data_IF_847894347694
#
_entry.id   IF_847894347694
#
_cell.length_a   1.000
_cell.length_b   1.000
_cell.length_c   1.000
_cell.angle_alpha   90.00
_cell.angle_beta   90.00
_cell.angle_gamma   90.00
#
_symmetry.space_group_name_H-M   'P 1'
#
loop_
_entity.id
_entity.type
_entity.pdbx_description
1 polymer ?
#
# COMPACT_ATOMS: atom_id res chain seq x y z
N UNK A 1 2.46 -6.35 25.75
CA UNK A 1 1.65 -5.62 25.03
C UNK A 1 1.81 -6.16 23.09
N UNK A 2 0.75 -6.17 22.52
CA UNK A 2 1.03 -6.88 20.70
C UNK A 2 1.23 -5.10 20.07
N UNK A 3 2.41 -4.89 19.07
CA UNK A 3 2.65 -3.51 18.49
C UNK A 3 1.90 -4.01 17.60
N UNK A 4 1.03 -2.61 17.33
CA UNK A 4 -0.02 -2.30 16.41
C UNK A 4 0.31 -1.58 14.93
N UNK A 5 0.27 -2.49 13.70
CA UNK A 5 0.72 -1.57 12.19
C UNK A 5 -0.51 -1.67 11.54
N UNK A 6 -1.26 -0.26 11.95
CA UNK A 6 -2.02 0.04 11.17
C UNK A 6 -1.96 -0.17 9.83
N UNK A 7 -0.67 0.00 9.12
CA UNK A 7 -0.59 0.11 7.27
C UNK A 7 -0.49 -1.55 7.13
N UNK A 8 -0.11 -2.43 8.06
CA UNK A 8 0.21 -4.05 7.81
C UNK A 8 -1.62 -4.31 8.24
N UNK A 9 -2.38 -3.80 8.77
CA UNK A 9 -4.18 -3.94 8.82
C UNK A 9 -4.53 -3.49 7.67
N UNK A 10 -4.36 -2.34 7.12
CA UNK A 10 -5.20 -2.12 5.74
C UNK A 10 -5.01 -3.30 4.71
N UNK A 11 -3.47 -3.72 4.62
CA UNK A 11 -3.01 -4.05 3.39
C UNK A 11 -3.99 -5.87 3.28
N UNK A 12 -3.97 -6.51 5.15
CA UNK A 12 -4.38 -7.89 5.26
C UNK A 12 -5.67 -7.33 5.00
N UNK A 13 -6.91 -6.14 5.23
CA UNK A 13 -7.78 -6.45 4.77
C UNK A 13 -8.47 -5.87 3.03
N UNK A 14 -7.24 -5.41 2.75
CA UNK A 14 -7.35 -5.27 1.16
C UNK A 14 -7.52 -7.00 0.32
N UNK A 15 -6.22 -7.64 0.94
CA UNK A 15 -6.32 -9.30 0.69
C UNK A 15 -7.27 -9.91 0.88
N UNK A 16 -7.86 -9.73 2.23
CA UNK A 16 -8.85 -10.69 2.50
C UNK A 16 -10.57 -10.29 1.74
N UNK A 17 -10.57 -8.58 1.39
CA UNK A 17 -11.23 -8.37 0.58
C UNK A 17 -11.23 -8.87 -0.56
N UNK A 18 -10.73 -9.03 -1.20
CA UNK A 18 -10.12 -9.65 -2.66
C UNK A 18 -10.44 -11.14 -2.70
N UNK A 19 -9.82 -11.56 -1.55
CA UNK A 19 -10.27 -12.71 -1.48
C UNK A 19 -11.84 -13.39 -1.19
N UNK A 20 -12.54 -12.53 -1.03
CA UNK A 20 -13.88 -12.30 -0.65
C UNK A 20 -14.58 -12.01 -1.67
N UNK A 21 -14.25 -11.61 -3.11
CA UNK A 21 -14.77 -11.25 -4.11
C UNK A 21 -15.44 -9.75 -3.80
N UNK A 22 -15.00 -9.27 -2.73
CA UNK A 22 -15.46 -7.80 -2.53
C UNK A 22 -15.09 -6.54 -3.50
N UNK A 23 -16.41 -6.01 -3.59
CA UNK A 23 -16.22 -4.33 -4.40
C UNK A 23 -15.43 -3.29 -3.42
N UNK A 24 -15.70 -3.44 -2.00
CA UNK A 24 -14.81 -2.39 -1.36
C UNK A 24 -14.69 -2.79 -0.04
N UNK A 25 -13.76 -2.41 0.25
CA UNK A 25 -13.45 -2.38 1.93
C UNK A 25 -13.60 -1.38 2.72
N UNK A 26 -13.50 -1.43 4.18
CA UNK A 26 -13.35 -0.03 5.23
C UNK A 26 -12.52 -0.10 6.05
N UNK A 27 -11.32 0.66 5.95
CA UNK A 27 -10.22 0.35 7.31
C UNK A 27 -10.30 2.21 7.73
N UNK A 28 -9.48 2.19 8.79
CA UNK A 28 -9.42 3.21 9.49
C UNK A 28 -8.58 4.33 8.88
N UNK A 29 -8.90 5.75 9.16
CA UNK A 29 -8.16 6.80 8.03
C UNK A 29 -7.14 7.11 9.02
N UNK A 30 -5.82 7.27 8.46
CA UNK A 30 -4.48 8.03 8.64
C UNK A 30 -4.00 9.01 7.43
N UNK A 31 -2.84 9.42 7.67
CA UNK A 31 -2.35 9.99 6.23
C UNK A 31 -1.56 9.09 5.80
N UNK A 32 -0.80 8.33 6.38
CA UNK A 32 -0.10 7.43 5.60
C UNK A 32 -0.79 6.31 4.89
N UNK A 33 -1.78 5.79 5.57
CA UNK A 33 -2.81 4.88 4.86
C UNK A 33 -3.14 5.45 3.49
N UNK A 34 -3.14 6.24 3.93
CA UNK A 34 -4.22 7.63 2.36
C UNK A 34 -3.27 7.69 1.39
N UNK A 35 -1.64 8.18 1.89
CA UNK A 35 -0.75 8.26 1.24
C UNK A 35 -0.68 6.88 0.38
N UNK A 36 -0.59 5.71 1.17
CA UNK A 36 -0.07 4.64 0.38
C UNK A 36 -1.07 4.12 -0.09
N UNK A 37 -2.24 4.17 -0.46
CA UNK A 37 -3.46 4.29 -1.32
C UNK A 37 -3.73 5.30 -2.85
N UNK A 38 -3.02 6.13 -2.59
CA UNK A 38 -2.98 7.28 -3.41
C UNK A 38 -1.91 6.63 -4.54
N UNK A 39 -0.79 6.03 -3.87
CA UNK A 39 0.09 5.32 -4.65
C UNK A 39 -0.12 3.97 -5.68
N UNK A 40 -1.52 3.17 -4.77
CA UNK A 40 -1.65 1.81 -5.55
C UNK A 40 -2.89 2.51 -6.23
N UNK A 41 -3.34 3.81 -5.96
CA UNK A 41 -4.40 3.95 -7.48
C UNK A 41 -3.97 4.32 -8.49
N UNK A 42 -2.99 5.36 -8.24
CA UNK A 42 -2.00 5.57 -9.63
C UNK A 42 -1.13 4.50 -10.46
N UNK A 43 -0.89 3.21 -9.91
CA UNK A 43 -0.67 2.01 -10.14
C UNK A 43 -1.16 1.43 -10.96
N UNK A 44 -2.51 1.44 -10.46
CA UNK A 44 -3.55 0.67 -10.93
C UNK A 44 -3.64 -0.82 -10.26
N UNK A 45 -3.64 -0.55 -9.02
CA UNK A 45 -3.64 -1.81 -8.14
C UNK A 45 -5.75 -1.56 -7.71
N UNK A 46 -6.01 -0.32 -7.26
CA UNK A 46 -7.23 0.18 -6.48
C UNK A 46 -7.84 1.08 -7.56
N UNK A 47 -9.20 0.58 -7.77
CA UNK A 47 -10.17 1.72 -8.54
C UNK A 47 -9.92 3.23 -7.95
N UNK A 48 -9.76 3.11 -6.46
CA UNK A 48 -9.64 4.01 -5.66
C UNK A 48 -10.30 4.51 -4.47
N UNK A 49 -10.46 5.16 -3.39
CA UNK A 49 -11.21 5.39 -2.26
C UNK A 49 -11.27 6.37 -2.23
N UNK A 50 -12.15 6.70 -0.64
CA UNK A 50 -13.13 8.23 -0.46
C UNK A 50 -12.99 7.83 1.18
N UNK A 51 -13.12 9.42 1.47
CA UNK A 51 -13.12 9.16 3.17
C UNK A 51 -14.66 8.96 3.02
N UNK A 52 -15.21 7.84 4.84
CA UNK A 52 -16.55 8.00 5.24
C UNK A 52 -16.37 7.51 6.65
N UNK A 53 -17.52 8.50 7.07
CA UNK A 53 -17.36 8.37 8.48
C UNK A 53 -18.35 7.31 8.96
N UNK A 54 -17.40 6.47 9.91
CA UNK A 54 -18.18 5.23 10.37
C UNK A 54 -18.63 5.59 12.02
N UNK A 55 -19.91 6.41 12.39
CA UNK A 55 -20.08 6.42 14.12
C UNK A 55 -18.96 8.00 14.01
N UNK A 56 -18.30 7.64 15.19
CA UNK A 56 -17.87 8.90 15.39
C UNK A 56 -15.93 8.74 15.07
N UNK A 57 -16.07 8.20 14.04
CA UNK A 57 -14.28 8.16 13.59
C UNK A 57 -14.59 8.32 11.92
N UNK A 58 -13.40 8.53 11.57
CA UNK A 58 -13.34 8.19 9.98
C UNK A 58 -12.26 7.23 9.36
N UNK A 59 -12.92 7.33 8.31
CA UNK A 59 -12.86 5.63 7.60
C UNK A 59 -12.36 5.86 6.54
N UNK A 60 -11.62 5.17 5.66
CA UNK A 60 -10.95 5.00 4.16
C UNK A 60 -11.90 3.80 3.61
N UNK A 61 -13.24 4.37 2.77
CA UNK A 61 -13.41 3.27 1.79
C UNK A 61 -12.76 2.99 0.38
N UNK A 62 -12.26 2.06 0.67
CA UNK A 62 -10.94 1.21 -0.55
C UNK A 62 -11.72 1.02 -1.68
N UNK A 63 -11.87 1.17 -2.92
CA UNK A 63 -12.53 -0.18 -3.89
C UNK A 63 -11.53 -0.85 -4.69
N UNK A 64 -11.71 -2.04 -4.66
CA UNK A 64 -11.17 -2.89 -5.21
C UNK A 64 -11.08 -2.66 -6.49
N UNK A 65 -10.12 -3.98 -6.66
CA UNK A 65 -10.41 -3.99 -8.45
C UNK A 65 -9.98 -5.05 -9.17
N UNK A 66 -11.06 -5.65 -10.11
CA UNK A 66 -10.60 -7.18 -10.49
C UNK A 66 -10.68 -6.91 -12.20
N UNK A 67 -9.41 -7.87 -12.94
CA UNK A 67 -9.77 -7.89 -14.01
C UNK A 67 -9.93 -9.16 -14.21
N UNK A 68 -11.11 -9.47 -15.64
CA UNK A 68 -11.32 -10.74 -16.06
C UNK A 68 -11.53 -11.95 -14.90
N UNK A 69 -12.65 -11.51 -13.88
CA UNK A 69 -12.76 -11.71 -12.81
C UNK A 69 -11.40 -12.41 -11.41
N UNK A 70 -10.16 -11.86 -11.80
CA UNK A 70 -9.25 -11.72 -11.11
C UNK A 70 -8.82 -10.52 -10.31
N UNK A 71 -8.30 -10.99 -9.54
CA UNK A 71 -7.99 -9.37 -8.09
C UNK A 71 -6.62 -8.57 -9.19
N UNK A 72 -7.02 -7.44 -8.89
CA UNK A 72 -5.54 -6.96 -9.39
C UNK A 72 -4.20 -6.81 -8.74
N UNK A 73 -4.21 -7.26 -7.56
CA UNK A 73 -3.49 -7.62 -7.03
C UNK A 73 -3.34 -9.27 -6.78
N UNK A 74 -1.98 -9.38 -6.75
CA UNK A 74 -1.59 -10.67 -7.17
C UNK A 74 -1.28 -11.50 -5.74
N UNK A 75 0.07 -9.89 -5.56
CA UNK A 75 0.94 -10.23 -4.06
C UNK A 75 1.02 -9.22 -3.49
N UNK A 76 0.57 -9.12 -2.21
CA UNK A 76 0.95 -7.81 -0.82
C UNK A 76 1.55 -8.05 0.18
N UNK A 77 2.52 -7.51 0.26
CA UNK A 77 3.62 -8.01 1.42
C UNK A 77 3.87 -6.57 2.00
N UNK A 78 3.92 -6.54 3.50
CA UNK A 78 4.27 -5.86 4.27
C UNK A 78 5.71 -5.77 4.49
N UNK A 79 6.95 -4.48 4.15
CA UNK A 79 8.40 -4.55 4.38
C UNK A 79 8.73 -4.56 5.78
N UNK A 80 8.33 -3.22 5.89
CA UNK A 80 8.84 -2.60 7.43
C UNK A 80 7.65 -2.78 8.12
N UNK A 81 8.12 -3.02 9.42
CA UNK A 81 7.02 -3.29 10.51
C UNK A 81 7.65 -2.52 11.83
N UNK A 82 6.30 -1.94 12.30
CA UNK A 82 6.91 -1.39 13.74
C UNK A 82 8.13 -2.27 14.70
N UNK A 83 8.21 -3.42 15.04
CA UNK A 83 9.06 -4.43 15.66
C UNK A 83 10.27 -4.27 14.48
N UNK A 84 10.40 -3.76 13.10
CA UNK A 84 11.36 -4.06 12.55
C UNK A 84 11.83 -3.31 11.19
N UNK A 85 11.89 -2.13 11.44
CA UNK A 85 12.22 -1.32 10.34
C UNK A 85 12.73 -1.39 9.46
N UNK A 86 12.75 -1.46 7.73
CA UNK A 86 13.38 -1.76 7.19
C UNK A 86 13.79 -0.27 5.91
N UNK A 87 15.14 -0.03 5.82
CA UNK A 87 15.06 1.19 4.84
C UNK A 87 16.02 0.84 3.72
N UNK A 88 16.08 1.09 2.87
CA UNK A 88 16.97 1.71 1.58
C UNK A 88 17.40 2.20 1.35
N UNK A 89 18.83 2.73 0.45
CA UNK A 89 19.14 3.51 -0.75
C UNK A 89 18.92 3.08 -1.75
N UNK A 90 18.08 4.04 -2.44
CA UNK A 90 17.46 3.96 -4.14
C UNK A 90 18.26 2.90 -4.58
N UNK A 91 20.11 3.13 -4.49
CA UNK A 91 20.75 1.87 -5.98
C UNK A 91 20.64 1.18 -5.00
N UNK A 92 20.09 0.34 -3.71
CA UNK A 92 20.48 -1.06 -3.11
C UNK A 92 18.50 -1.48 -3.39
N UNK A 93 17.79 -0.96 -3.92
CA UNK A 93 16.65 -1.02 -3.88
C UNK A 93 16.09 -2.56 -5.07
N UNK A 94 16.12 -3.77 -4.86
CA UNK A 94 15.57 -4.67 -5.88
C UNK A 94 14.36 -4.22 -6.14
N UNK A 95 14.34 -4.57 -7.68
CA UNK A 95 12.91 -4.62 -8.44
C UNK A 95 11.87 -5.71 -7.40
N UNK A 96 11.02 -5.40 -7.78
CA UNK A 96 9.66 -6.31 -7.32
C UNK A 96 9.17 -7.55 -9.03
N UNK A 97 9.01 -8.50 -8.78
CA UNK A 97 9.07 -8.72 -9.68
C UNK A 97 8.91 -8.55 -11.81
N UNK A 98 10.63 -8.61 -11.47
CA UNK A 98 11.52 -8.06 -12.51
C UNK A 98 10.88 -6.65 -13.09
N UNK A 99 10.65 -5.81 -12.33
CA UNK A 99 9.93 -4.72 -12.32
C UNK A 99 8.17 -4.36 -12.93
N UNK A 100 7.83 -5.38 -13.10
CA UNK A 100 6.62 -5.48 -12.75
C UNK A 100 5.56 -5.30 -12.25
N UNK A 101 6.08 -5.47 -10.94
CA UNK A 101 5.31 -4.71 -9.71
C UNK A 101 6.23 -3.67 -8.85
N UNK A 102 5.73 -3.56 -7.87
CA UNK A 102 6.48 -1.90 -6.80
C UNK A 102 6.77 -2.43 -5.85
N UNK A 103 7.76 -1.48 -4.83
CA UNK A 103 7.69 -1.34 -3.87
C UNK A 103 7.19 0.13 -3.43
N UNK A 104 6.74 0.04 -2.79
CA UNK A 104 6.06 1.49 -1.92
C UNK A 104 6.65 2.18 -0.72
N UNK A 105 7.56 3.51 -0.84
CA UNK A 105 8.67 3.54 0.07
C UNK A 105 7.81 5.26 1.18
N UNK A 106 8.61 5.53 1.97
CA UNK A 106 8.35 6.40 2.63
C UNK A 106 9.15 7.21 2.64
N UNK A 107 9.60 8.11 1.81
CA UNK A 107 11.04 9.13 1.85
C UNK A 107 10.30 10.55 2.21
N UNK A 108 11.85 11.12 1.99
CA UNK A 108 11.55 12.86 2.86
C UNK A 108 10.84 13.99 2.16
N UNK A 109 10.62 12.98 0.52
CA UNK A 109 9.52 13.60 -0.44
C UNK A 109 8.21 13.28 -0.22
N UNK A 110 8.19 12.23 0.64
CA UNK A 110 6.67 11.35 0.65
C UNK A 110 6.12 10.47 0.19
N UNK A 111 5.47 9.35 0.07
CA UNK A 111 5.30 8.58 -0.21
C UNK A 111 5.10 8.05 -1.17
N UNK A 112 5.53 7.44 -1.97
CA UNK A 112 5.81 7.09 -3.28
C UNK A 112 6.39 5.71 -3.71
N UNK A 113 6.06 5.27 -4.97
CA UNK A 113 6.93 3.99 -5.89
C UNK A 113 7.91 3.91 -5.92
N UNK A 114 8.86 2.88 -6.17
CA UNK A 114 10.29 2.42 -6.44
C UNK A 114 10.26 3.18 -7.47
N UNK A 115 9.70 3.14 -8.83
CA UNK A 115 10.25 4.22 -10.06
C UNK A 115 10.14 5.51 -9.44
N UNK A 116 9.31 6.30 -8.75
CA UNK A 116 8.91 7.67 -8.55
C UNK A 116 10.49 7.82 -7.60
N UNK A 117 11.07 7.02 -6.88
CA UNK A 117 11.70 7.23 -5.67
C UNK A 117 13.30 7.20 -6.50
N UNK A 118 13.74 6.20 -7.77
CA UNK A 118 14.49 6.09 -8.46
C UNK A 118 14.37 7.43 -9.43
N UNK A 119 13.85 7.75 -10.04
CA UNK A 119 13.60 9.30 -10.83
C UNK A 119 14.05 10.40 -9.52
N UNK A 120 13.68 10.40 -8.26
CA UNK A 120 14.13 11.83 -7.78
C UNK A 120 15.16 11.28 -6.86
N UNK A 121 15.78 10.25 -7.23
CA UNK A 121 16.91 9.97 -6.41
C UNK A 121 16.69 9.87 -4.70
N UNK A 122 16.07 9.65 -4.50
CA UNK A 122 15.76 9.45 -2.91
C UNK A 122 15.19 7.81 -2.54
N UNK A 123 16.06 7.32 -1.83
CA UNK A 123 15.84 6.36 -1.00
C UNK A 123 15.10 6.25 0.33
N UNK A 124 14.54 5.87 1.34
CA UNK A 124 13.66 5.66 2.59
C UNK A 124 13.01 4.10 2.78
N UNK A 125 12.10 4.38 3.82
CA UNK A 125 11.70 3.13 4.29
C UNK A 125 10.87 2.71 3.46
N UNK A 126 11.23 1.44 3.29
CA UNK A 126 10.79 0.54 2.55
C UNK A 126 9.25 -0.22 2.84
N UNK A 127 7.94 0.32 2.96
CA UNK A 127 6.45 0.12 3.20
C UNK A 127 6.21 -1.00 2.89
N UNK A 128 5.69 -1.90 1.58
CA UNK A 128 5.42 -2.42 1.18
C UNK A 128 5.85 -2.84 -0.12
N UNK A 129 4.86 -4.00 -0.38
CA UNK A 129 5.61 -4.18 -1.96
C UNK A 129 4.28 -5.36 -2.79
N UNK A 130 3.74 -5.00 -4.02
CA UNK A 130 2.92 -5.10 -4.54
C UNK A 130 3.04 -5.53 -6.23
N UNK A 131 2.43 -6.68 -6.79
CA UNK A 131 2.46 -6.88 -7.73
C UNK A 131 1.34 -7.76 -7.94
#
# INVERSE_FOLDING_TARGET
MAMTDPLGDMLTRIRNGQQARKDSILTPASKLRARVLDVLQREGYIRGYSEETVGPAKGLRIELKYFEGQPAIQHLARVSKPGRRVYSKIADLPRVANGLGISILSTPRGVMSDAEARTANVGGEVLCQVF
#
